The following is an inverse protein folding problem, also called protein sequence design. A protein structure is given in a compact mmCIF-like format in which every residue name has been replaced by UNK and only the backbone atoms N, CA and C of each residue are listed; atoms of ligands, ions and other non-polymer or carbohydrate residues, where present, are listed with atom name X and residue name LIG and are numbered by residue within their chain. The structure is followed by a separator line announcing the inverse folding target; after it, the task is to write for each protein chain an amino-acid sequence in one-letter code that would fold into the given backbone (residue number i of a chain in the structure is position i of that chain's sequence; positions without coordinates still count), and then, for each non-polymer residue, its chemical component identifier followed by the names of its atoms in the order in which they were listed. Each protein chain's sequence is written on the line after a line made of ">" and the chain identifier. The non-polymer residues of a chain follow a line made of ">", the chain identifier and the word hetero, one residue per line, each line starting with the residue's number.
data_IF_749044475152
#
_entry.id   IF_749044475152
#
_cell.length_a   1.000
_cell.length_b   1.000
_cell.length_c   1.000
_cell.angle_alpha   90.00
_cell.angle_beta   90.00
_cell.angle_gamma   90.00
#
_symmetry.space_group_name_H-M   'P 1'
#
loop_
_entity.id
_entity.type
_entity.pdbx_description
1 polymer ?
#
# COMPACT_ATOMS: atom_id res chain seq x y z
N UNK A 1 45.20 0.26 11.69
CA UNK A 1 44.11 2.04 11.60
C UNK A 1 42.85 0.81 10.70
N UNK A 2 42.04 0.96 11.28
CA UNK A 2 40.62 0.49 10.87
C UNK A 2 40.49 1.03 9.73
N UNK A 3 40.05 0.53 8.49
CA UNK A 3 39.52 0.50 7.33
C UNK A 3 37.90 0.08 7.05
N UNK A 4 37.15 1.57 7.51
CA UNK A 4 35.50 1.19 7.33
C UNK A 4 34.96 0.53 6.04
N UNK A 5 34.67 -0.67 6.07
CA UNK A 5 33.61 -1.03 4.84
C UNK A 5 32.21 -0.47 5.09
N UNK A 6 31.87 0.62 4.90
CA UNK A 6 30.67 0.93 4.75
C UNK A 6 29.91 -0.03 3.68
N UNK A 7 29.43 -0.84 3.67
CA UNK A 7 28.37 -1.40 2.99
C UNK A 7 26.82 -0.34 2.67
N UNK A 8 26.65 0.95 1.91
CA UNK A 8 25.66 1.35 2.00
C UNK A 8 24.27 0.49 1.12
N UNK A 9 23.23 0.77 1.76
CA UNK A 9 22.09 0.19 1.95
C UNK A 9 21.53 0.77 0.63
N UNK A 10 21.33 -0.43 -0.42
CA UNK A 10 20.41 0.02 -1.70
C UNK A 10 18.96 -0.26 -1.07
N UNK A 11 18.32 0.68 -0.99
CA UNK A 11 16.85 0.45 -1.04
C UNK A 11 16.17 0.04 -2.47
N UNK A 12 16.19 -1.22 -2.45
CA UNK A 12 15.32 -1.61 -3.82
C UNK A 12 13.57 -1.67 -3.67
N UNK A 13 13.30 -0.60 -4.37
CA UNK A 13 12.42 -0.56 -4.92
C UNK A 13 11.41 -2.11 -5.13
N UNK A 14 10.75 -2.49 -4.26
CA UNK A 14 10.22 -3.49 -3.81
C UNK A 14 9.44 -3.69 -5.11
N UNK A 15 9.40 -4.46 -5.98
CA UNK A 15 7.92 -4.59 -6.97
C UNK A 15 7.25 -4.75 -6.50
N UNK A 16 5.83 -4.41 -6.63
CA UNK A 16 4.93 -4.30 -5.74
C UNK A 16 3.39 -5.00 -6.59
N UNK A 17 3.63 -6.08 -6.38
CA UNK A 17 3.14 -6.78 -6.92
C UNK A 17 1.54 -6.68 -6.28
N UNK A 18 0.83 -6.02 -6.63
CA UNK A 18 -0.67 -6.75 -7.07
C UNK A 18 -1.20 -7.51 -6.29
N UNK A 19 -1.34 -7.45 -4.93
CA UNK A 19 -2.31 -8.25 -4.25
C UNK A 19 -3.14 -7.85 -3.55
N UNK A 20 -4.30 -8.15 -4.07
CA UNK A 20 -5.93 -8.08 -3.53
C UNK A 20 -5.84 -9.33 -2.92
N UNK A 21 -6.68 -9.52 -1.29
CA UNK A 21 -7.14 -10.32 -0.38
C UNK A 21 -7.86 -11.39 -1.13
N UNK A 22 -7.75 -12.54 -1.24
CA UNK A 22 -8.88 -13.72 -1.55
C UNK A 22 -9.46 -14.39 -0.58
N UNK A 23 -11.11 -15.13 -0.85
CA UNK A 23 -11.39 -15.85 0.23
C UNK A 23 -9.91 -17.50 0.83
N UNK A 24 -10.48 -16.90 2.24
CA UNK A 24 -9.36 -18.22 3.21
C UNK A 24 -10.40 -19.23 3.61
N UNK A 25 -10.33 -20.39 4.38
CA UNK A 25 -10.48 -20.66 5.47
C UNK A 25 -9.08 -21.25 6.25
N UNK A 26 -9.54 -20.96 7.68
CA UNK A 26 -8.28 -21.63 8.30
C UNK A 26 -9.02 -22.98 8.44
N UNK A 27 -7.88 -24.20 8.10
CA UNK A 27 -8.16 -25.00 8.01
C UNK A 27 -8.51 -26.11 9.93
N UNK A 28 -7.91 -25.11 10.62
CA UNK A 28 -7.70 -25.58 11.91
C UNK A 28 -9.27 -25.31 12.70
N UNK A 29 -9.76 -23.82 12.57
CA UNK A 29 -10.72 -23.77 13.42
C UNK A 29 -11.80 -23.09 12.26
N UNK A 30 -12.19 -23.61 11.10
CA UNK A 30 -12.75 -23.38 9.96
C UNK A 30 -13.42 -22.03 9.95
N UNK A 31 -12.49 -21.12 10.38
CA UNK A 31 -12.94 -19.40 10.45
C UNK A 31 -12.61 -19.01 8.87
N UNK A 32 -13.61 -18.43 8.34
CA UNK A 32 -13.51 -17.87 6.78
C UNK A 32 -13.08 -16.62 7.08
N UNK A 33 -12.28 -16.20 5.81
CA UNK A 33 -11.25 -14.75 6.33
C UNK A 33 -11.68 -14.09 4.60
N UNK A 34 -11.08 -13.03 4.59
CA UNK A 34 -10.46 -12.75 3.25
C UNK A 34 -9.22 -12.50 4.03
N UNK A 35 -7.61 -13.26 2.89
CA UNK A 35 -6.75 -12.65 3.21
C UNK A 35 -5.58 -12.53 2.14
N UNK A 36 -4.50 -12.18 2.25
CA UNK A 36 -3.65 -12.00 1.74
C UNK A 36 -2.41 -12.78 2.03
N UNK A 37 -1.59 -12.89 1.28
CA UNK A 37 -0.32 -14.31 1.44
C UNK A 37 0.93 -13.07 0.43
N UNK A 38 1.81 -12.71 1.43
CA UNK A 38 3.46 -11.95 0.59
C UNK A 38 4.10 -12.68 0.11
N UNK A 39 4.81 -12.85 -1.10
CA UNK A 39 4.94 -13.78 -2.02
C UNK A 39 6.45 -14.40 -1.41
N UNK A 40 7.27 -13.33 -1.18
CA UNK A 40 8.40 -13.34 -0.77
C UNK A 40 8.88 -13.83 0.71
N UNK A 41 7.96 -13.42 1.44
CA UNK A 41 8.18 -13.55 3.55
C UNK A 41 7.14 -14.63 3.34
N UNK A 42 6.31 -15.50 2.66
CA UNK A 42 4.77 -16.26 3.19
C UNK A 42 4.09 -15.73 4.43
N UNK A 43 4.58 -14.38 4.80
CA UNK A 43 3.38 -14.16 5.41
C UNK A 43 2.04 -14.48 5.16
N UNK A 44 0.85 -14.55 5.95
CA UNK A 44 -0.64 -14.67 5.50
C UNK A 44 -1.21 -13.85 6.28
N UNK A 45 -1.87 -12.81 6.49
CA UNK A 45 -2.65 -11.55 7.03
C UNK A 45 -4.35 -11.58 6.68
N UNK A 46 -4.84 -12.40 7.44
CA UNK A 46 -6.40 -12.57 7.35
C UNK A 46 -7.43 -11.62 7.94
N UNK A 47 -8.69 -11.29 7.49
CA UNK A 47 -9.62 -10.41 8.26
C UNK A 47 -11.18 -10.78 8.28
N UNK A 48 -11.65 -11.03 9.38
CA UNK A 48 -13.24 -11.32 9.33
C UNK A 48 -13.70 -10.54 10.32
N UNK A 49 -14.99 -9.63 9.62
CA UNK A 49 -15.64 -8.85 10.71
C UNK A 49 -16.94 -9.52 10.87
N UNK A 50 -17.51 -8.91 11.99
CA UNK A 50 -19.03 -9.15 12.02
C UNK A 50 -20.04 -8.51 10.92
N UNK A 51 -21.09 -8.83 10.71
CA UNK A 51 -22.11 -8.18 10.04
C UNK A 51 -23.23 -7.18 10.71
N UNK A 52 -21.68 -6.30 10.59
CA UNK A 52 -22.35 -4.85 10.80
C UNK A 52 -21.99 -3.61 9.87
N UNK A 53 -22.37 -2.51 9.24
CA UNK A 53 -22.08 -1.58 8.87
C UNK A 53 -20.94 -0.99 9.20
N UNK A 54 -20.83 -0.67 10.50
CA UNK A 54 -19.49 0.11 10.86
C UNK A 54 -19.14 -0.99 12.29
N UNK A 55 -18.34 -2.23 11.42
CA UNK A 55 -17.70 -2.64 13.03
C UNK A 55 -16.81 -2.31 13.60
N UNK A 56 -16.57 -2.29 14.79
CA UNK A 56 -15.98 -1.47 15.90
C UNK A 56 -14.65 -2.58 16.39
N UNK A 57 -14.61 -3.89 15.58
CA UNK A 57 -14.05 -4.78 15.86
C UNK A 57 -13.66 -5.96 15.09
N UNK A 58 -12.79 -6.84 14.61
CA UNK A 58 -12.87 -7.96 14.20
C UNK A 58 -11.82 -9.38 14.50
N UNK A 59 -12.17 -10.63 14.06
CA UNK A 59 -10.92 -11.26 14.17
C UNK A 59 -9.64 -11.79 12.82
N UNK A 60 -8.76 -11.17 13.34
CA UNK A 60 -7.32 -11.03 12.36
C UNK A 60 -6.32 -13.05 13.00
N UNK A 61 -5.81 -12.92 11.86
CA UNK A 61 -5.08 -13.88 11.79
C UNK A 61 -3.46 -13.72 11.42
N UNK A 62 -2.65 -13.95 11.88
CA UNK A 62 -1.16 -13.83 11.22
C UNK A 62 -0.78 -15.33 11.36
N UNK A 63 -0.31 -15.53 9.71
CA UNK A 63 0.38 -16.98 9.80
C UNK A 63 1.85 -15.95 9.16
N UNK A 64 3.03 -16.92 9.34
CA UNK A 64 4.11 -16.57 9.10
C UNK A 64 5.37 -17.46 9.65
N UNK A 65 6.22 -17.51 8.53
CA UNK A 65 7.02 -18.43 9.06
C UNK A 65 8.09 -18.10 9.78
N UNK A 66 8.48 -19.60 10.59
CA UNK A 66 9.06 -19.02 12.09
C UNK A 66 10.79 -18.25 12.03
N UNK A 67 11.17 -18.42 10.89
CA UNK A 67 12.21 -17.40 10.30
C UNK A 67 11.43 -15.97 10.37
N UNK A 68 10.47 -15.34 10.27
CA UNK A 68 9.90 -14.28 10.69
C UNK A 68 9.92 -14.17 12.14
N UNK A 69 10.44 -13.18 12.85
CA UNK A 69 10.74 -13.02 14.35
C UNK A 69 9.85 -11.84 14.39
N UNK A 70 9.15 -11.57 14.09
CA UNK A 70 8.07 -10.35 14.04
C UNK A 70 7.33 -9.62 12.85
N UNK A 71 6.32 -10.00 13.41
CA UNK A 71 5.08 -9.25 12.01
C UNK A 71 4.24 -8.11 12.42
N UNK A 72 4.70 -7.19 11.59
CA UNK A 72 4.03 -5.53 11.79
C UNK A 72 2.87 -5.32 11.14
N UNK A 73 1.42 -4.94 11.59
CA UNK A 73 0.37 -5.38 10.85
C UNK A 73 0.18 -3.65 10.66
N UNK A 74 -0.10 -3.02 9.78
CA UNK A 74 -0.77 -1.18 10.08
C UNK A 74 -1.86 -1.47 9.38
N UNK A 75 -2.98 -0.72 10.50
CA UNK A 75 -4.41 -0.77 10.28
C UNK A 75 -4.55 0.12 8.81
N UNK A 76 -3.67 1.11 8.78
CA UNK A 76 -4.43 2.13 7.96
C UNK A 76 -2.83 2.21 7.03
N UNK A 77 -2.25 1.30 6.18
CA UNK A 77 -1.60 1.58 5.27
C UNK A 77 0.25 2.02 5.74
N UNK A 78 0.04 3.44 5.98
CA UNK A 78 1.08 3.86 6.75
C UNK A 78 1.46 3.48 7.71
N UNK A 79 3.27 3.59 8.32
CA UNK A 79 3.36 3.42 9.88
C UNK A 79 2.94 4.55 11.08
N UNK A 80 3.08 5.93 10.57
CA UNK A 80 2.51 6.93 11.38
C UNK A 80 1.15 7.02 10.76
N UNK A 81 0.84 7.75 12.90
CA UNK A 81 -0.71 8.13 12.74
C UNK A 81 -1.54 7.12 12.58
N UNK A 82 -0.81 5.58 12.25
CA UNK A 82 -1.76 4.71 12.24
C UNK A 82 -1.71 3.10 13.25
N UNK A 83 -2.72 2.67 13.66
CA UNK A 83 -2.60 1.94 14.83
C UNK A 83 -1.65 0.57 13.90
N UNK A 84 -0.96 0.86 14.34
CA UNK A 84 0.08 -0.72 14.33
C UNK A 84 -0.02 -2.26 15.29
N UNK A 85 -0.30 -2.80 14.95
CA UNK A 85 -0.39 -4.76 15.72
C UNK A 85 0.94 -5.16 15.33
N UNK A 86 1.56 -5.70 16.61
CA UNK A 86 2.90 -6.16 16.11
C UNK A 86 3.15 -7.50 17.07
N UNK A 87 3.32 -8.52 16.58
CA UNK A 87 3.14 -9.41 17.30
C UNK A 87 4.48 -10.72 16.82
N UNK A 88 4.83 -11.29 17.89
CA UNK A 88 5.97 -12.56 17.12
C UNK A 88 6.18 -13.82 18.78
N UNK A 89 6.37 -15.06 18.03
CA UNK A 89 6.08 -15.67 18.66
C UNK A 89 7.45 -15.96 19.77
N UNK A 90 7.09 -16.40 21.05
CA UNK A 90 8.19 -16.58 22.35
C UNK A 90 7.85 -18.28 22.91
N UNK A 91 8.36 -19.11 22.68
CA UNK A 91 8.39 -20.50 22.57
C UNK A 91 7.02 -20.78 22.27
N UNK A 92 6.02 -21.45 23.01
CA UNK A 92 4.77 -21.82 22.40
C UNK A 92 3.74 -20.98 21.92
N UNK A 93 3.46 -19.83 22.87
CA UNK A 93 2.95 -18.85 22.58
C UNK A 93 3.08 -17.83 21.94
N UNK A 94 2.09 -16.55 21.71
CA UNK A 94 2.43 -15.58 20.88
C UNK A 94 2.40 -14.66 21.91
N UNK A 95 2.94 -13.28 21.70
CA UNK A 95 3.15 -11.94 22.27
C UNK A 95 3.13 -11.26 21.22
N UNK A 96 2.00 -9.92 21.59
CA UNK A 96 1.68 -8.99 20.55
C UNK A 96 0.94 -7.54 21.30
N UNK A 97 1.22 -6.41 20.81
CA UNK A 97 0.95 -4.80 21.09
C UNK A 97 0.16 -4.50 19.81
N UNK A 98 -0.28 -3.52 21.16
CA UNK A 98 -1.20 -2.29 19.85
C UNK A 98 -0.08 -0.89 20.34
N UNK A 99 0.70 -0.27 19.37
CA UNK A 99 1.50 0.41 18.63
C UNK A 99 1.09 1.92 17.94
N UNK A 100 1.85 2.81 17.87
CA UNK A 100 1.56 3.67 16.99
C UNK A 100 2.96 4.44 17.16
N UNK A 101 3.38 5.00 16.14
CA UNK A 101 4.41 6.01 16.12
C UNK A 101 3.81 7.19 15.29
N UNK A 102 4.49 8.55 15.72
CA UNK A 102 4.42 10.01 15.00
C UNK A 102 5.31 9.88 13.62
N UNK A 103 6.97 8.98 13.47
CA UNK A 103 7.53 9.41 12.77
C UNK A 103 8.46 8.23 12.64
N UNK A 104 9.26 8.04 11.60
CA UNK A 104 9.73 6.49 11.28
C UNK A 104 10.92 6.36 12.63
N UNK A 105 10.69 6.08 13.55
CA UNK A 105 11.18 5.72 14.77
C UNK A 105 10.51 4.94 15.58
N UNK A 106 11.08 4.08 16.44
CA UNK A 106 10.44 3.21 17.30
C UNK A 106 8.89 2.98 17.68
N UNK A 107 7.82 2.75 17.47
CA UNK A 107 6.42 2.38 17.66
C UNK A 107 6.54 2.10 19.21
N UNK A 108 5.80 2.50 19.93
CA UNK A 108 5.90 2.81 21.23
C UNK A 108 4.26 1.98 21.43
N UNK A 109 3.74 1.08 22.65
CA UNK A 109 2.45 0.88 22.99
C UNK A 109 1.39 2.04 23.42
N UNK A 110 0.66 1.96 22.55
CA UNK A 110 -0.99 2.54 23.17
C UNK A 110 -1.73 1.32 23.42
N UNK A 111 -2.71 2.39 24.41
CA UNK A 111 -4.03 1.35 24.99
C UNK A 111 -5.04 1.53 24.49
N UNK A 112 -6.13 1.82 24.81
CA UNK A 112 -7.58 1.85 24.32
C UNK A 112 -8.25 0.84 23.33
N UNK A 113 -7.30 -0.19 23.00
CA UNK A 113 -7.39 -1.52 21.98
C UNK A 113 -7.28 -2.47 22.53
N UNK A 114 -7.91 -3.85 22.87
CA UNK A 114 -8.06 -5.13 23.41
C UNK A 114 -7.88 -6.23 22.21
N UNK A 115 -6.51 -6.47 22.42
CA UNK A 115 -5.73 -7.77 21.91
C UNK A 115 -6.33 -8.94 22.72
N UNK A 116 -6.93 -10.12 22.42
CA UNK A 116 -7.33 -11.29 23.00
C UNK A 116 -6.85 -12.40 21.62
N UNK A 117 -5.86 -13.22 22.43
CA UNK A 117 -5.64 -14.38 21.62
C UNK A 117 -6.60 -15.68 21.72
N UNK A 118 -7.17 -15.82 20.75
CA UNK A 118 -7.89 -17.36 20.51
C UNK A 118 -7.00 -18.53 20.17
N UNK A 119 -7.03 -19.26 21.72
CA UNK A 119 -6.21 -20.23 21.73
C UNK A 119 -6.23 -21.60 20.71
N UNK A 120 -7.67 -21.74 20.51
CA UNK A 120 -8.64 -22.57 19.71
C UNK A 120 -7.22 -22.91 18.17
N UNK A 121 -7.15 -21.12 17.60
CA UNK A 121 -6.71 -21.57 16.31
C UNK A 121 -4.59 -20.74 16.35
N UNK A 122 -4.16 -20.51 17.74
CA UNK A 122 -2.75 -20.13 17.39
C UNK A 122 -1.70 -21.01 18.33
N UNK A 123 -1.25 -21.03 17.01
CA UNK A 123 0.45 -21.96 17.19
C UNK A 123 1.59 -21.96 16.78
N UNK A 124 2.42 -22.61 17.05
CA UNK A 124 3.72 -22.38 17.21
C UNK A 124 4.38 -23.37 16.99
N UNK A 125 5.40 -23.68 15.59
CA UNK A 125 6.08 -25.05 15.37
C UNK A 125 6.98 -25.28 14.77
N UNK A 126 7.71 -26.10 14.42
CA UNK A 126 9.08 -25.83 13.56
C UNK A 126 9.34 -24.97 12.64
N UNK A 127 7.93 -25.04 11.92
CA UNK A 127 7.57 -24.17 10.30
C UNK A 127 7.27 -22.87 10.35
N UNK A 128 6.05 -22.56 11.34
CA UNK A 128 5.64 -21.57 11.47
C UNK A 128 4.90 -21.19 12.73
N UNK A 129 4.59 -19.66 12.69
CA UNK A 129 3.54 -19.75 14.07
C UNK A 129 2.61 -18.49 13.46
N UNK A 130 1.20 -19.29 14.11
CA UNK A 130 -0.02 -19.13 13.43
C UNK A 130 -0.43 -18.40 15.09
N UNK A 131 -0.60 -16.75 14.82
CA UNK A 131 -1.12 -16.00 15.56
C UNK A 131 -3.08 -15.72 15.53
N UNK A 132 -3.94 -16.41 15.89
CA UNK A 132 -5.30 -16.26 15.78
C UNK A 132 -5.95 -15.31 17.12
N UNK A 133 -6.52 -14.13 16.82
CA UNK A 133 -6.72 -13.08 17.55
C UNK A 133 -8.00 -11.60 17.36
N UNK A 134 -8.78 -12.07 18.49
CA UNK A 134 -9.58 -10.73 18.44
C UNK A 134 -9.26 -9.39 18.26
N UNK A 135 -9.52 -8.56 17.53
CA UNK A 135 -9.17 -6.84 18.27
C UNK A 135 -10.09 -6.15 18.01
N UNK A 136 -10.24 -5.51 19.20
CA UNK A 136 -11.49 -5.04 20.06
C UNK A 136 -11.42 -3.22 19.98
N UNK A 137 -11.78 -2.53 19.24
CA UNK A 137 -11.62 -1.38 19.32
C UNK A 137 -10.69 -0.73 17.97
N UNK A 138 -10.40 -1.97 17.71
CA UNK A 138 -9.25 -1.63 16.40
C UNK A 138 -9.45 -0.79 14.69
N UNK A 139 -10.72 -0.66 14.79
CA UNK A 139 -11.16 -0.10 13.22
C UNK A 139 -11.56 1.13 13.08
N UNK A 140 -10.94 2.30 14.21
CA UNK A 140 -10.66 3.83 14.09
C UNK A 140 -10.12 4.11 15.45
N UNK A 141 -9.29 5.09 15.15
CA UNK A 141 -8.34 5.43 16.66
C UNK A 141 -7.88 7.10 16.21
N UNK A 142 -7.27 7.67 17.34
CA UNK A 142 -6.75 9.17 16.79
C UNK A 142 -5.50 8.84 16.95
N UNK A 143 -4.24 9.05 15.95
CA UNK A 143 -2.88 9.06 15.52
C UNK A 143 -1.86 9.92 16.83
N UNK A 144 -0.48 10.01 16.86
CA UNK A 144 -0.11 10.53 17.68
C UNK A 144 -0.06 11.83 17.51
N UNK A 145 -0.16 12.69 16.22
CA UNK A 145 -0.60 13.75 16.02
C UNK A 145 -1.62 14.66 16.34
N UNK A 146 -2.63 13.57 16.75
CA UNK A 146 -3.86 13.92 16.84
C UNK A 146 -5.30 13.88 15.58
N UNK A 147 -4.51 13.16 14.76
CA UNK A 147 -5.00 13.06 13.60
C UNK A 147 -6.05 11.79 13.69
N UNK A 148 -7.34 11.45 13.21
CA UNK A 148 -8.10 11.06 13.35
C UNK A 148 -7.67 9.54 11.92
N UNK A 149 -7.73 8.22 12.54
CA UNK A 149 -7.95 7.21 11.60
C UNK A 149 -8.62 6.25 11.95
N UNK A 150 -8.96 5.83 10.34
CA UNK A 150 -10.17 4.79 10.66
C UNK A 150 -10.09 3.25 9.68
N UNK A 151 -10.68 2.42 9.74
CA UNK A 151 -10.26 1.60 8.40
C UNK A 151 -11.58 1.63 7.83
N UNK A 152 -11.43 1.35 6.41
CA UNK A 152 -12.37 1.33 5.63
C UNK A 152 -12.94 -0.09 5.40
N UNK A 153 -13.53 -0.28 6.72
CA UNK A 153 -14.76 -1.70 6.75
C UNK A 153 -15.32 -2.07 5.88
N UNK A 154 -15.88 -1.91 5.12
CA UNK A 154 -16.69 -2.06 3.79
C UNK A 154 -16.27 -1.36 2.17
N UNK A 155 -15.62 -2.05 1.73
CA UNK A 155 -14.94 -1.68 0.07
C UNK A 155 -13.26 -2.09 0.35
N UNK A 156 -12.44 -1.23 -0.30
CA UNK A 156 -11.08 -2.01 -0.24
C UNK A 156 -10.20 -1.21 0.85
N UNK A 157 -9.77 -1.57 1.75
CA UNK A 157 -8.46 -1.18 2.63
C UNK A 157 -6.99 -1.34 2.45
N UNK A 158 -6.42 -0.19 2.18
CA UNK A 158 -5.15 -0.37 2.18
C UNK A 158 -4.60 -1.01 3.42
N UNK A 159 -3.83 -2.04 3.91
CA UNK A 159 -3.07 -2.42 4.93
C UNK A 159 -1.72 -2.18 4.51
N UNK A 160 -0.95 -2.09 6.12
CA UNK A 160 0.65 -2.25 5.36
C UNK A 160 1.08 -3.27 6.37
N UNK A 161 2.22 -3.83 5.68
CA UNK A 161 2.92 -5.21 6.70
C UNK A 161 4.14 -4.63 7.04
N UNK A 162 5.05 -5.55 7.42
CA UNK A 162 6.34 -5.29 8.51
C UNK A 162 6.68 -6.67 8.71
N UNK A 163 8.47 -6.76 8.16
CA UNK A 163 8.54 -8.68 8.85
C UNK A 163 10.01 -8.48 9.53
N UNK A 164 10.24 -8.86 10.28
CA UNK A 164 12.00 -9.17 10.54
C UNK A 164 12.40 -10.68 10.92
N UNK A 165 13.65 -10.49 10.41
CA UNK A 165 14.38 -12.03 10.79
C UNK A 165 15.08 -11.69 11.83
N UNK A 166 15.28 -10.52 12.71
CA UNK A 166 15.95 -10.16 13.72
C UNK A 166 14.78 -10.36 14.99
N UNK A 167 15.10 -11.09 16.15
CA UNK A 167 14.48 -11.12 16.95
C UNK A 167 14.28 -9.92 18.10
N UNK A 168 13.03 -9.41 18.67
CA UNK A 168 13.10 -8.49 19.83
C UNK A 168 14.16 -8.07 20.66
N UNK A 169 13.61 -7.43 21.18
CA UNK A 169 15.18 -7.42 22.20
C UNK A 169 14.80 -8.41 23.84
N UNK A 170 13.40 -7.87 23.84
CA UNK A 170 13.09 -8.80 25.28
C UNK A 170 11.36 -9.67 25.23
N UNK A 171 11.64 -11.15 24.08
CA UNK A 171 10.51 -11.56 23.94
C UNK A 171 9.49 -11.91 24.72
N UNK A 172 9.33 -11.99 25.98
CA UNK A 172 8.45 -12.02 26.84
C UNK A 172 7.89 -10.45 27.38
N UNK A 173 7.96 -9.36 26.86
CA UNK A 173 7.70 -8.33 27.04
C UNK A 173 6.76 -7.98 25.95
N UNK A 174 5.71 -7.33 26.14
CA UNK A 174 4.51 -7.14 25.15
C UNK A 174 5.29 -5.81 24.59
N UNK A 175 5.71 -4.82 25.19
CA UNK A 175 6.49 -2.98 25.06
C UNK A 175 7.82 -3.56 24.30
N UNK A 176 8.48 -4.70 24.20
CA UNK A 176 9.70 -4.67 24.01
C UNK A 176 10.30 -3.89 22.83
N UNK A 177 11.41 -3.20 23.04
CA UNK A 177 12.16 -2.67 21.06
C UNK A 177 12.25 -3.57 20.72
N UNK A 178 12.35 -3.21 19.57
CA UNK A 178 13.14 -4.02 18.44
C UNK A 178 13.92 -2.98 17.24
N UNK A 179 14.91 -3.44 16.92
CA UNK A 179 15.26 -3.09 15.45
C UNK A 179 14.36 -3.05 14.12
N UNK A 180 14.86 -2.12 13.11
CA UNK A 180 13.55 -1.68 11.79
C UNK A 180 13.30 -3.44 11.44
N UNK A 181 12.36 -3.14 10.44
CA UNK A 181 12.15 -4.50 9.73
C UNK A 181 13.06 -4.22 8.45
N UNK A 182 12.92 -5.93 7.86
CA UNK A 182 14.31 -6.24 7.02
C UNK A 182 13.33 -6.16 5.73
N UNK A 183 11.87 -6.28 6.05
CA UNK A 183 11.27 -5.40 4.67
C UNK A 183 9.99 -5.67 5.07
N UNK A 184 9.04 -4.80 4.34
CA UNK A 184 7.59 -4.02 4.26
C UNK A 184 6.83 -3.95 3.13
N UNK A 185 5.81 -3.75 3.20
CA UNK A 185 4.92 -3.09 1.93
C UNK A 185 3.64 -3.14 2.50
N UNK A 186 2.87 -2.41 1.42
CA UNK A 186 1.18 -2.44 1.02
C UNK A 186 0.49 -3.03 0.27
N UNK A 187 -0.85 -3.58 1.10
CA UNK A 187 -1.92 -3.89 -0.07
C UNK A 187 -3.04 -3.85 -0.02
N UNK A 188 -4.12 -3.82 -1.34
CA UNK A 188 -5.69 -3.51 -0.86
C UNK A 188 -6.18 -4.87 -0.56
N UNK A 189 -7.12 -4.80 0.41
CA UNK A 189 -7.54 -5.74 1.19
C UNK A 189 -8.87 -5.55 1.18
N UNK A 190 -9.59 -6.16 0.46
CA UNK A 190 -10.98 -6.72 0.17
C UNK A 190 -11.75 -6.56 1.34
N UNK A 191 -12.64 -5.53 1.57
CA UNK A 191 -13.37 -5.84 3.61
C UNK A 191 -14.43 -6.09 3.19
N UNK A 192 -15.48 -5.53 1.81
CA UNK A 192 -16.34 -5.78 2.02
C UNK A 192 -17.09 -7.02 1.86
N UNK A 193 -15.92 -7.91 1.43
CA UNK A 193 -16.10 -9.81 1.26
C UNK A 193 -15.42 -10.12 2.55
N UNK A 194 -15.42 -9.94 3.36
CA UNK A 194 -14.81 -10.14 4.81
C UNK A 194 -15.77 -10.15 5.95
N UNK A 195 -17.61 -9.76 6.02
CA UNK A 195 -18.47 -10.13 7.00
C UNK A 195 -19.13 -11.13 7.12
N UNK A 196 -19.34 -11.46 8.01
CA UNK A 196 -19.77 -13.00 8.13
C UNK A 196 -20.85 -12.69 9.54
N UNK A 197 -21.93 -13.52 9.29
CA UNK A 197 -23.30 -13.47 10.27
C UNK A 197 -23.31 -14.47 11.58
N UNK A 198 -22.06 -14.93 11.31
CA UNK A 198 -21.80 -16.55 12.19
C UNK A 198 -20.42 -15.63 13.16
N UNK A 199 -20.08 -14.27 13.13
CA UNK A 199 -19.05 -14.12 13.58
C UNK A 199 -18.45 -14.11 14.93
N UNK A 200 -19.57 -14.32 16.26
CA UNK A 200 -19.67 -14.77 17.42
C UNK A 200 -19.44 -16.12 17.62
N UNK A 201 -19.58 -17.02 16.69
CA UNK A 201 -19.25 -18.86 16.62
C UNK A 201 -17.38 -18.83 16.69
N UNK A 202 -16.94 -17.47 16.28
CA UNK A 202 -15.24 -17.74 15.83
C UNK A 202 -14.60 -17.45 17.02
N UNK A 203 -15.30 -16.35 17.88
CA UNK A 203 -15.06 -15.77 19.38
C UNK A 203 -14.47 -17.17 20.43
N UNK A 204 -15.58 -18.15 20.57
CA UNK A 204 -15.26 -19.58 21.15
C UNK A 204 -14.58 -20.56 20.53
N UNK A 205 -13.98 -20.37 19.60
CA UNK A 205 -14.17 -21.38 18.98
C UNK A 205 -15.10 -22.68 17.96
N UNK A 206 -16.31 -22.56 18.21
CA UNK A 206 -17.31 -23.35 17.61
C UNK A 206 -17.68 -22.95 16.46
N UNK A 207 -17.00 -22.35 15.33
CA UNK A 207 -17.06 -22.02 13.97
C UNK A 207 -17.38 -22.82 13.08
N UNK A 208 -18.85 -22.55 12.43
CA UNK A 208 -18.78 -23.27 11.17
C UNK A 208 -18.51 -23.03 10.05
N UNK A 209 -18.43 -23.82 9.07
CA UNK A 209 -18.41 -22.51 7.93
C UNK A 209 -19.75 -22.16 7.50
N UNK A 210 -19.58 -20.91 6.77
CA UNK A 210 -20.56 -20.45 6.00
C UNK A 210 -20.24 -18.99 5.15
N UNK A 211 -20.68 -19.17 4.08
CA UNK A 211 -20.37 -18.13 2.69
C UNK A 211 -20.51 -16.68 3.45
N UNK A 212 -19.41 -15.60 3.26
CA UNK A 212 -20.00 -14.25 3.51
C UNK A 212 -21.05 -13.52 3.17
N UNK A 213 -21.44 -12.84 4.78
CA UNK A 213 -22.59 -12.47 4.25
C UNK A 213 -23.32 -11.30 3.46
N UNK A 214 -23.76 -10.88 2.75
CA UNK A 214 -24.08 -9.56 2.11
C UNK A 214 -23.88 -8.31 3.01
N UNK A 215 -23.11 -7.59 3.61
CA UNK A 215 -23.67 -6.09 4.20
C UNK A 215 -24.69 -5.28 2.89
N UNK A 216 -25.52 -5.24 3.71
CA UNK A 216 -26.68 -4.22 3.10
C UNK A 216 -25.67 -3.10 2.75
N UNK A 217 -25.35 -2.40 1.43
CA UNK A 217 -24.84 -1.49 1.03
C UNK A 217 -26.00 -0.91 0.32
N UNK A 218 -25.89 0.50 0.69
CA UNK A 218 -26.69 1.60 0.00
C UNK A 218 -26.84 1.38 -1.49
N UNK A 219 -28.09 1.53 -1.48
CA UNK A 219 -28.25 1.27 -3.07
C UNK A 219 -27.60 1.89 -3.70
N UNK A 220 -26.87 1.56 -4.70
CA UNK A 220 -26.04 1.55 -5.51
C UNK A 220 -27.00 2.06 -7.18
N UNK A 221 -27.36 3.08 -7.11
CA UNK A 221 -28.21 3.92 -8.40
C UNK A 221 -27.49 2.77 -10.02
N UNK A 222 -27.81 1.86 -10.46
CA UNK A 222 -27.36 1.85 -11.75
C UNK A 222 -26.98 2.81 -12.52
N UNK A 223 -25.82 3.08 -12.81
CA UNK A 223 -25.78 4.23 -14.28
C UNK A 223 -26.18 3.54 -15.17
N UNK A 224 -26.98 4.23 -16.19
CA UNK A 224 -27.48 4.10 -17.43
C UNK A 224 -26.36 4.37 -18.29
N UNK A 225 -25.98 3.22 -18.91
CA UNK A 225 -25.46 3.24 -20.16
C UNK A 225 -25.69 3.85 -21.07
N UNK A 226 -25.16 5.30 -21.18
CA UNK A 226 -25.40 6.29 -22.42
C UNK A 226 -24.67 5.60 -23.82
N UNK A 227 -25.65 5.73 -24.83
CA UNK A 227 -25.00 4.80 -25.86
C UNK A 227 -24.05 6.47 -26.10
N UNK A 228 -22.63 5.90 -26.72
CA UNK A 228 -22.06 7.14 -26.80
C UNK A 228 -22.14 7.80 -28.27
N UNK A 229 -22.30 9.20 -28.01
CA UNK A 229 -22.44 9.86 -29.39
C UNK A 229 -21.60 9.28 -30.50
N UNK A 230 -22.59 9.05 -31.19
CA UNK A 230 -22.17 8.87 -32.99
C UNK A 230 -21.19 10.35 -33.72
N UNK A 231 -19.81 10.49 -33.13
CA UNK A 231 -18.81 11.58 -33.44
C UNK A 231 -18.16 10.69 -34.84
N UNK A 232 -18.80 11.42 -35.75
CA UNK A 232 -17.56 11.61 -37.09
C UNK A 232 -15.66 11.28 -36.48
N UNK A 233 -15.52 10.50 -36.67
CA UNK A 233 -14.08 10.04 -36.58
C UNK A 233 -13.12 11.52 -37.38
N UNK A 234 -12.57 12.08 -36.49
CA UNK A 234 -11.40 13.03 -36.60
C UNK A 234 -10.45 12.29 -36.87
N UNK A 235 -9.56 11.79 -37.84
CA UNK A 235 -8.42 11.32 -38.24
C UNK A 235 -7.12 12.29 -37.57
N UNK A 236 -6.13 11.38 -37.15
CA UNK A 236 -5.20 11.49 -35.87
C UNK A 236 -4.22 10.73 -36.82
N UNK A 237 -2.67 11.27 -36.93
CA UNK A 237 -1.71 10.42 -37.14
C UNK A 237 -1.28 8.88 -36.26
N UNK A 238 -1.93 9.45 -34.87
CA UNK A 238 -1.41 9.08 -33.69
C UNK A 238 -2.43 8.71 -33.04
N UNK A 239 -2.65 7.38 -32.46
CA UNK A 239 -3.37 7.61 -30.92
C UNK A 239 -2.62 7.02 -29.62
N UNK A 240 -2.56 8.03 -28.83
CA UNK A 240 -1.22 7.38 -27.92
C UNK A 240 -2.39 7.08 -26.49
N UNK A 241 -2.34 5.78 -25.87
CA UNK A 241 -3.47 5.57 -25.00
C UNK A 241 -2.30 5.27 -22.99
N UNK A 242 -3.52 5.81 -22.52
CA UNK A 242 -2.47 6.20 -20.99
C UNK A 242 -1.64 7.59 -21.23
N UNK A 243 -1.67 8.54 -20.43
CA UNK A 243 -1.12 9.59 -20.28
C UNK A 243 -0.26 9.45 -18.69
N UNK A 244 0.46 7.55 -18.54
CA UNK A 244 1.67 7.66 -17.83
C UNK A 244 2.93 8.16 -18.16
N UNK A 245 4.14 8.04 -17.16
CA UNK A 245 5.00 8.23 -18.03
C UNK A 245 5.73 8.16 -19.19
N UNK A 246 5.62 7.11 -20.00
CA UNK A 246 6.02 6.82 -21.19
C UNK A 246 4.57 7.38 -22.26
N UNK A 247 3.97 7.86 -22.14
CA UNK A 247 2.70 8.14 -23.00
C UNK A 247 2.56 9.46 -22.95
N UNK A 248 2.94 10.22 -22.08
CA UNK A 248 2.99 11.66 -22.29
C UNK A 248 4.38 11.93 -22.98
N UNK A 249 5.53 11.44 -23.03
CA UNK A 249 6.52 11.78 -23.45
C UNK A 249 6.40 11.29 -24.82
N UNK A 250 5.95 10.21 -25.24
CA UNK A 250 5.84 9.51 -27.00
C UNK A 250 4.55 10.65 -27.48
N UNK A 251 3.66 11.01 -26.91
CA UNK A 251 2.48 12.08 -27.75
C UNK A 251 3.32 13.25 -27.81
N UNK A 252 4.35 13.87 -26.72
CA UNK A 252 4.95 15.10 -27.07
C UNK A 252 6.00 15.09 -27.73
N UNK A 253 7.02 13.84 -28.19
CA UNK A 253 7.35 14.01 -29.22
C UNK A 253 6.88 13.73 -30.58
N UNK A 254 5.38 13.17 -30.84
CA UNK A 254 5.32 12.89 -31.89
C UNK A 254 4.80 14.22 -32.19
N UNK A 255 3.66 14.82 -31.29
CA UNK A 255 3.68 16.28 -31.74
C UNK A 255 4.26 17.28 -31.99
N UNK A 256 6.02 16.91 -31.57
CA UNK A 256 6.93 17.97 -32.16
C UNK A 256 7.69 17.55 -33.48
N UNK A 257 7.24 16.02 -33.85
CA UNK A 257 7.55 16.10 -35.19
C UNK A 257 6.23 16.54 -36.28
N UNK A 258 5.14 17.47 -35.84
CA UNK A 258 3.74 17.79 -36.59
C UNK A 258 3.02 16.33 -36.54
N UNK A 259 2.83 16.10 -35.81
CA UNK A 259 1.89 14.92 -35.94
C UNK A 259 1.08 15.11 -35.81
N UNK A 260 -0.78 14.95 -35.94
CA UNK A 260 -2.02 14.78 -35.09
C UNK A 260 -1.62 14.01 -34.25
N UNK A 261 -1.61 13.97 -33.06
CA UNK A 261 -1.86 13.11 -31.99
C UNK A 261 -2.70 13.66 -31.13
N UNK A 262 -3.68 11.87 -30.71
CA UNK A 262 -4.56 11.94 -29.77
C UNK A 262 -3.62 11.56 -28.79
N UNK A 263 -3.95 11.81 -27.05
CA UNK A 263 -4.12 11.30 -26.16
C UNK A 263 -5.25 10.78 -25.36
N UNK A 264 -5.34 9.41 -25.16
CA UNK A 264 -6.48 8.74 -24.00
C UNK A 264 -6.24 8.61 -22.82
N UNK A 265 -6.66 9.17 -21.82
CA UNK A 265 -6.09 8.42 -20.22
C UNK A 265 -7.86 7.99 -19.85
N UNK A 266 -7.65 6.99 -19.50
CA UNK A 266 -8.91 6.94 -18.67
C UNK A 266 -9.29 7.31 -17.09
N UNK A 267 -8.09 7.58 -16.61
CA UNK A 267 -8.21 8.88 -14.95
C UNK A 267 -8.68 9.71 -15.27
N UNK A 268 -8.67 10.41 -14.32
CA UNK A 268 -9.14 11.84 -14.21
C UNK A 268 -7.85 12.94 -13.90
N UNK A 269 -8.17 14.13 -13.70
CA UNK A 269 -6.88 15.18 -13.40
C UNK A 269 -6.48 14.46 -12.46
N UNK A 270 -5.07 14.75 -12.13
CA UNK A 270 -3.89 14.75 -11.25
C UNK A 270 -3.41 16.45 -10.40
N UNK A 271 -2.53 16.94 -10.67
CA UNK A 271 -2.34 18.03 -10.39
C UNK A 271 -2.72 19.03 -10.77
N UNK A 272 -2.54 20.33 -10.33
CA UNK A 272 -3.42 21.34 -10.16
C UNK A 272 -3.26 21.89 -12.38
N UNK A 273 -2.04 21.78 -12.28
CA UNK A 273 -1.73 21.93 -13.81
C UNK A 273 -2.82 21.20 -15.25
N UNK A 274 -3.13 20.11 -14.65
CA UNK A 274 -3.72 18.99 -15.36
C UNK A 274 -5.28 19.17 -15.09
N UNK A 275 -5.97 19.92 -13.98
CA UNK A 275 -7.02 20.50 -14.23
C UNK A 275 -7.69 19.94 -12.53
N UNK A 276 -6.48 18.99 -11.44
CA UNK A 276 -6.67 18.29 -10.06
C UNK A 276 -7.53 19.27 -9.32
N UNK A 277 -8.32 18.46 -9.13
CA UNK A 277 -9.11 19.47 -6.94
C UNK A 277 -9.04 18.65 -6.13
N UNK A 278 -7.71 17.87 -6.14
CA UNK A 278 -7.72 17.02 -4.51
C UNK A 278 -6.53 17.78 -3.77
N UNK A 279 -7.13 18.79 -3.41
CA UNK A 279 -6.56 19.31 -2.30
C UNK A 279 -6.34 19.08 -1.05
N UNK A 280 -5.48 19.71 -0.62
CA UNK A 280 -4.97 18.99 0.98
C UNK A 280 -6.00 19.39 2.09
N UNK A 281 -6.33 18.87 3.38
CA UNK A 281 -7.28 19.48 3.70
C UNK A 281 -6.70 20.30 5.08
N UNK A 282 -5.82 21.43 4.44
CA UNK A 282 -5.55 22.90 5.22
C UNK A 282 -6.06 23.78 5.79
N UNK A 283 -6.47 24.46 6.59
CA UNK A 283 -6.78 25.91 6.57
C UNK A 283 -6.55 26.67 5.84
N UNK A 284 -5.23 26.67 5.28
CA UNK A 284 -4.61 27.87 4.21
C UNK A 284 -5.33 27.44 3.10
N UNK A 285 -5.70 28.24 2.03
CA UNK A 285 -6.04 27.89 0.47
C UNK A 285 -4.50 27.94 0.19
N UNK A 286 -4.71 26.30 -0.54
CA UNK A 286 -3.35 26.43 -1.82
C UNK A 286 -3.80 26.61 -3.39
N UNK A 287 -3.44 26.65 -3.89
CA UNK A 287 -3.97 26.21 -5.63
C UNK A 287 -3.21 25.49 -6.23
N UNK A 288 -2.33 24.12 -5.63
CA UNK A 288 -1.83 23.20 -5.43
C UNK A 288 -2.68 21.78 -4.72
N UNK A 289 -2.70 20.75 -5.61
CA UNK A 289 -2.77 19.11 -5.00
C UNK A 289 -2.44 18.36 -3.91
N UNK A 290 -2.93 17.29 -4.12
CA UNK A 290 -2.08 16.45 -3.25
C UNK A 290 -0.45 15.84 -4.28
N UNK A 291 -1.00 15.97 -5.39
CA UNK A 291 0.11 15.66 -6.35
C UNK A 291 1.22 16.40 -6.81
N UNK A 292 0.91 17.64 -6.52
CA UNK A 292 1.58 18.52 -6.55
C UNK A 292 2.87 18.74 -5.26
N UNK A 293 2.33 18.30 -3.93
CA UNK A 293 3.43 18.26 -3.07
C UNK A 293 4.27 16.82 -2.35
N UNK A 294 5.04 16.61 -2.48
CA UNK A 294 5.79 15.63 -2.72
C UNK A 294 5.79 14.87 -1.02
N UNK A 295 5.67 15.75 -0.33
CA UNK A 295 5.52 15.08 1.07
C UNK A 295 4.18 14.70 1.50
N UNK A 296 3.34 14.64 0.13
CA UNK A 296 1.44 13.77 0.30
C UNK A 296 1.64 12.37 -0.39
N UNK A 297 2.73 11.89 -0.83
CA UNK A 297 2.84 10.89 -1.30
C UNK A 297 1.41 9.48 -0.54
N UNK A 298 2.69 9.36 0.49
CA UNK A 298 1.78 8.42 1.81
C UNK A 298 0.39 8.71 1.94
N UNK A 299 -0.05 9.95 2.09
CA UNK A 299 -1.15 10.10 1.58
C UNK A 299 -2.17 9.18 0.84
N UNK A 300 -1.89 9.19 -0.36
CA UNK A 300 -2.50 8.36 -1.60
C UNK A 300 -3.38 6.76 -1.19
N UNK A 301 -2.21 6.71 0.07
CA UNK A 301 -2.77 5.09 0.42
C UNK A 301 -3.98 5.18 1.37
N UNK A 302 -3.90 6.31 1.93
CA UNK A 302 -5.19 6.34 3.20
C UNK A 302 -6.29 6.75 2.50
N UNK A 303 -6.53 7.32 1.67
CA UNK A 303 -7.82 8.26 1.15
C UNK A 303 -8.97 7.19 1.35
N UNK A 304 -9.92 7.81 1.53
CA UNK A 304 -11.54 7.38 2.02
C UNK A 304 -12.19 6.82 0.96
N UNK A 305 -11.49 7.85 -0.52
CA UNK A 305 -12.70 7.59 -2.28
C UNK A 305 -11.13 7.85 -3.03
N UNK A 306 -10.16 6.88 -3.67
CA UNK A 306 -9.06 7.01 -3.77
C UNK A 306 -9.30 6.79 -5.53
N UNK A 307 -9.96 7.68 -6.08
CA UNK A 307 -10.53 7.64 -7.43
C UNK A 307 -9.37 7.67 -8.74
N UNK A 308 -8.50 8.00 -8.34
CA UNK A 308 -6.74 7.78 -9.18
C UNK A 308 -6.45 6.41 -8.86
N UNK A 309 -6.88 5.11 -8.23
CA UNK A 309 -6.04 3.72 -8.43
C UNK A 309 -6.69 3.22 -9.68
N UNK A 310 -6.41 2.30 -10.46
CA UNK A 310 -7.12 1.51 -10.80
C UNK A 310 -7.86 0.62 -10.26
N UNK A 311 -9.23 0.26 -10.44
CA UNK A 311 -9.75 -0.83 -10.23
C UNK A 311 -10.10 -2.52 -10.89
N UNK A 312 -9.09 -2.31 -12.00
CA UNK A 312 -9.49 -3.71 -12.76
C UNK A 312 -7.92 -4.27 -12.79
N UNK A 313 -7.40 -3.59 -12.26
CA UNK A 313 -5.94 -4.52 -12.21
C UNK A 313 -5.87 -4.40 -10.92
N UNK A 314 -4.58 -5.36 -10.41
CA UNK A 314 -4.33 -6.09 -9.32
C UNK A 314 -3.22 -5.42 -8.51
N UNK A 315 -2.42 -4.23 -9.54
CA UNK A 315 -1.10 -3.62 -8.68
C UNK A 315 -1.78 -2.72 -8.85
N UNK A 316 -1.33 -1.52 -7.49
CA UNK A 316 -1.30 -0.55 -7.32
C UNK A 316 -0.63 0.78 -8.69
N UNK A 317 -1.92 0.68 -9.78
CA UNK A 317 -1.31 1.24 -10.95
C UNK A 317 -2.87 2.47 -10.64
N UNK A 318 -1.66 3.87 -11.00
CA UNK A 318 -2.44 5.62 -11.18
C UNK A 318 -3.04 5.42 -12.06
N UNK A 319 -4.62 5.39 -12.26
CA UNK A 319 -5.32 5.74 -12.90
C UNK A 319 -5.62 7.11 -13.23
N UNK A 320 -5.00 7.94 -13.29
CA UNK A 320 -5.07 9.25 -13.38
C UNK A 320 -4.35 9.99 -14.74
N UNK A 321 -4.16 11.13 -15.02
CA UNK A 321 -2.96 12.37 -15.66
C UNK A 321 -1.87 12.13 -15.05
N UNK A 322 -0.36 11.51 -15.80
CA UNK A 322 0.80 11.14 -15.04
C UNK A 322 0.72 9.71 -14.34
N UNK A 323 -0.23 8.87 -14.67
CA UNK A 323 -0.61 7.44 -13.92
C UNK A 323 0.81 7.37 -12.77
N UNK A 324 1.29 6.17 -13.26
CA UNK A 324 2.34 6.27 -12.22
C UNK A 324 3.08 7.12 -11.47
N UNK A 325 3.93 7.73 -12.30
CA UNK A 325 4.53 8.77 -12.05
C UNK A 325 4.11 10.59 -11.27
N UNK A 326 2.17 10.03 -11.50
CA UNK A 326 1.68 11.06 -10.20
C UNK A 326 1.83 10.62 -8.91
N UNK A 327 1.41 9.62 -8.75
CA UNK A 327 1.38 8.95 -7.39
C UNK A 327 2.58 8.00 -7.01
N UNK A 328 4.18 8.20 -7.25
CA UNK A 328 5.20 7.40 -6.77
C UNK A 328 5.74 8.48 -5.87
N UNK A 329 7.04 7.84 -5.26
CA UNK A 329 7.88 8.58 -4.28
C UNK A 329 8.94 9.67 -5.15
N UNK A 330 8.48 9.88 -6.53
CA UNK A 330 8.92 10.97 -7.25
C UNK A 330 10.81 10.96 -7.27
N UNK A 331 10.79 9.84 -7.06
CA UNK A 331 13.02 9.15 -6.38
C UNK A 331 12.82 9.08 -8.38
N UNK A 332 14.36 9.59 -8.73
CA UNK A 332 14.92 9.94 -10.16
C UNK A 332 15.98 9.75 -9.97
N UNK A 333 16.66 8.75 -11.08
CA UNK A 333 17.92 8.83 -11.59
C UNK A 333 18.06 8.52 -13.13
N UNK A 334 19.54 8.74 -13.44
CA UNK A 334 19.90 8.83 -14.99
C UNK A 334 20.27 7.12 -14.50
N UNK A 335 19.56 6.56 -16.01
CA UNK A 335 20.07 5.33 -16.37
C UNK A 335 21.51 5.23 -16.69
N UNK A 336 21.97 3.52 -16.00
CA UNK A 336 24.13 3.59 -16.63
C UNK A 336 23.80 2.90 -17.70
N UNK A 337 24.63 2.41 -18.31
CA UNK A 337 24.69 1.90 -19.55
C UNK A 337 24.71 0.65 -19.70
N UNK A 338 25.15 0.04 -18.58
CA UNK A 338 24.70 -1.35 -18.53
C UNK A 338 23.22 -1.99 -18.42
N UNK A 339 22.47 -1.03 -17.86
CA UNK A 339 21.03 -1.41 -18.09
C UNK A 339 20.50 -1.77 -19.35
N UNK A 340 21.03 -0.32 -20.80
CA UNK A 340 20.70 -0.99 -22.32
C UNK A 340 21.77 -2.10 -22.28
N UNK A 341 22.27 -3.14 -21.89
CA UNK A 341 23.41 -4.33 -22.35
C UNK A 341 22.10 -5.02 -22.90
N UNK A 342 22.95 -5.79 -24.05
CA UNK A 342 22.17 -6.77 -24.46
C UNK A 342 22.19 -8.49 -23.63
N UNK A 343 22.97 -8.08 -22.71
CA UNK A 343 23.34 -9.26 -21.44
C UNK A 343 21.54 -9.14 -20.40
N UNK A 344 21.32 -7.65 -20.63
CA UNK A 344 20.25 -7.51 -19.51
C UNK A 344 18.94 -7.34 -20.17
N UNK A 345 18.92 -7.97 -21.36
CA UNK A 345 17.54 -8.57 -22.07
C UNK A 345 17.43 -6.93 -23.28
N UNK A 346 17.69 -6.34 -23.42
CA UNK A 346 17.46 -5.19 -24.53
C UNK A 346 17.84 -5.51 -26.02
N UNK A 347 17.02 -4.84 -27.01
CA UNK A 347 17.42 -5.70 -28.40
C UNK A 347 18.83 -4.87 -28.58
N UNK A 348 19.15 -5.47 -29.93
CA UNK A 348 20.24 -4.81 -31.09
C UNK A 348 19.71 -3.70 -30.94
N UNK A 349 20.51 -2.17 -30.90
CA UNK A 349 20.19 -1.12 -31.20
C UNK A 349 19.91 -0.38 -30.44
N UNK A 350 19.71 -0.38 -29.00
CA UNK A 350 19.05 0.46 -27.74
C UNK A 350 20.64 0.52 -27.10
N UNK A 351 21.23 0.11 -27.23
CA UNK A 351 22.60 0.14 -25.76
C UNK A 351 23.41 1.63 -26.02
N UNK A 352 22.60 2.21 -27.70
CA UNK A 352 23.48 3.99 -27.61
C UNK A 352 22.20 4.80 -27.37
N UNK A 353 21.46 5.36 -25.72
CA UNK A 353 20.38 5.97 -26.06
C UNK A 353 20.82 7.23 -25.71
N UNK A 354 22.04 7.68 -25.91
CA UNK A 354 22.34 8.94 -25.13
C UNK A 354 22.04 10.49 -26.10
N UNK A 355 21.06 10.20 -27.41
CA UNK A 355 20.53 11.10 -27.99
C UNK A 355 19.26 11.57 -27.20
N UNK A 356 18.70 10.53 -26.58
CA UNK A 356 17.16 10.78 -25.84
C UNK A 356 17.51 11.14 -24.52
N UNK A 357 18.33 10.35 -23.87
CA UNK A 357 18.83 10.87 -22.70
C UNK A 357 19.37 12.39 -22.42
N UNK A 358 19.92 12.59 -23.05
CA UNK A 358 20.44 14.09 -23.38
C UNK A 358 19.09 14.65 -23.14
N UNK A 359 18.08 14.34 -24.15
CA UNK A 359 16.88 15.41 -24.42
C UNK A 359 16.00 15.07 -23.05
N UNK A 360 16.20 13.94 -22.44
CA UNK A 360 15.60 13.68 -20.75
C UNK A 360 16.53 14.64 -19.81
N UNK A 361 17.35 14.62 -20.00
CA UNK A 361 18.47 15.93 -19.15
C UNK A 361 18.16 16.80 -18.81
N UNK A 362 17.87 17.66 -20.44
CA UNK A 362 17.92 18.89 -20.38
C UNK A 362 16.28 19.33 -20.14
N UNK A 363 15.24 18.52 -19.52
CA UNK A 363 13.77 18.40 -19.68
C UNK A 363 13.11 18.40 -18.49
N UNK A 364 14.22 17.65 -17.03
CA UNK A 364 13.98 16.98 -16.32
C UNK A 364 15.35 16.74 -15.85
N UNK A 365 15.93 18.04 -15.11
CA UNK A 365 16.96 18.05 -14.87
C UNK A 365 16.92 17.39 -13.13
N UNK A 366 17.38 16.11 -12.65
CA UNK A 366 17.68 15.67 -10.94
C UNK A 366 18.07 16.22 -10.38
N UNK A 367 17.50 16.47 -8.70
CA UNK A 367 18.08 17.03 -7.99
C UNK A 367 17.99 16.51 -6.88
N UNK A 368 18.93 16.51 -5.73
CA UNK A 368 19.26 15.90 -4.19
C UNK A 368 18.55 16.74 -3.61
N UNK A 369 18.38 17.87 -3.74
CA UNK A 369 17.81 19.32 -2.90
C UNK A 369 16.78 20.12 -3.29
N UNK A 370 15.59 19.05 -2.87
CA UNK A 370 14.32 19.56 -3.64
C UNK A 370 13.95 20.90 -2.88
N UNK A 371 14.64 21.16 -1.70
CA UNK A 371 13.91 22.52 -1.21
C UNK A 371 14.25 23.21 -1.68
N UNK A 372 13.53 24.51 -1.99
CA UNK A 372 14.02 25.78 -2.78
C UNK A 372 15.43 26.72 -1.82
N UNK A 373 15.23 27.00 -0.32
CA UNK A 373 16.34 27.02 -0.01
C UNK A 373 17.47 26.28 0.04
N UNK A 374 17.60 25.75 -0.60
CA UNK A 374 18.68 24.78 -0.64
C UNK A 374 19.11 24.22 0.45
N UNK A 375 18.43 23.33 1.35
CA UNK A 375 18.69 23.03 2.34
C UNK A 375 17.71 21.59 2.04
N UNK A 376 18.73 20.52 2.78
CA UNK A 376 18.13 18.98 2.94
C UNK A 376 17.52 19.04 4.74
N UNK A 377 16.14 18.31 5.02
CA UNK A 377 15.45 18.42 6.22
C UNK A 377 15.28 17.16 6.64
N UNK A 378 15.37 17.13 7.93
CA UNK A 378 15.18 15.36 8.35
C UNK A 378 15.87 14.16 8.02
N UNK A 379 16.72 14.78 7.70
CA UNK A 379 17.97 14.43 7.14
C UNK A 379 18.41 12.75 8.18
N UNK A 380 17.62 11.78 7.90
CA UNK A 380 18.19 10.24 8.97
C UNK A 380 19.18 9.74 8.85
#
# INVERSE_FOLDING_TARGET
>A
MLGRLILSLIPLAGAALAQQSSPWTDSTTGIPFQSFVEPGTGIRLSTAFPSSASPTEFVGEIVAPITSKWVGWSLGGGMNDNLLLVAWPNGNSVVASTRMSLGYTQPTVVTGFTLTTIAAGTTVNATHWKWLFRCQGCTSWTGRSGAAGAMITNGVQVFGWAQSTVAVDSPSNAASTFTEHNTFGLWGHNTADAHYSNYDDFLDGSATPITSAPVTSATATATATTSAPVVTATPYDYIVVGAGASGIIVADRLSEAGKKVLLIERGGPSTAETGGTEVPPWPSKTSLTKFDIPGLFESMFSSSLPYWWCDDVQPFAGCLIGGGAAVNGLLYWYPTDVEWATSNGWPSGWQTPNTALDKVKARLPATDTPSKDGKRYLTQ
#
